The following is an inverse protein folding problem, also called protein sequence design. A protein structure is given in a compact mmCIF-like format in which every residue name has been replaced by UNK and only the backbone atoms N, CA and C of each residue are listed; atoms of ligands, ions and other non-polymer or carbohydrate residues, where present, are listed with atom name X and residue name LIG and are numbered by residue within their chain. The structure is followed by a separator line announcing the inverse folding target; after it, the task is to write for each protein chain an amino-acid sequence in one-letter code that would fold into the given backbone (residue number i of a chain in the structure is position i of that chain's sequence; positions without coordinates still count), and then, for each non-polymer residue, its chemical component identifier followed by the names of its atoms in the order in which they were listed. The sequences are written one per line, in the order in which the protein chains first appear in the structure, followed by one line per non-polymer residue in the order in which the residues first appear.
data_IF_775960845916
#
_entry.id   IF_775960845916
#
_cell.length_a   1.000
_cell.length_b   1.000
_cell.length_c   1.000
_cell.angle_alpha   90.00
_cell.angle_beta   90.00
_cell.angle_gamma   90.00
#
_symmetry.space_group_name_H-M   'P 1'
#
loop_
_entity.id
_entity.type
_entity.pdbx_description
1 polymer ?
#
# COMPACT_ATOMS: atom_id res chain seq x y z
N UNK A 1 -14.10 -15.10 14.14
CA UNK A 1 -13.44 -14.95 12.58
C UNK A 1 -11.44 -14.97 12.88
N UNK A 2 -11.55 -16.09 13.09
CA UNK A 2 -9.45 -16.18 13.35
C UNK A 2 -8.55 -15.79 12.18
N UNK A 3 -8.57 -14.60 12.82
CA UNK A 3 -7.42 -13.70 11.40
C UNK A 3 -6.06 -15.29 11.53
N UNK A 4 -5.78 -16.12 10.54
CA UNK A 4 -4.49 -16.77 10.69
C UNK A 4 -3.61 -16.03 10.82
N UNK A 5 -3.30 -14.71 10.54
CA UNK A 5 -2.23 -13.85 10.31
C UNK A 5 -1.91 -13.32 12.10
N UNK A 6 -0.60 -13.76 12.67
CA UNK A 6 -0.30 -13.18 14.16
C UNK A 6 -0.31 -12.16 14.63
N UNK A 7 0.25 -11.30 13.23
CA UNK A 7 0.48 -9.87 13.28
C UNK A 7 -0.93 -8.61 13.02
N UNK A 8 -1.75 -8.44 14.12
CA UNK A 8 -2.64 -7.31 13.39
C UNK A 8 -2.41 -6.00 14.07
N UNK A 9 -2.47 -5.13 13.20
CA UNK A 9 -2.91 -3.66 13.29
C UNK A 9 -3.67 -3.40 14.61
N UNK A 10 -3.25 -2.63 15.52
CA UNK A 10 -4.55 -1.84 16.71
C UNK A 10 -5.16 -0.77 16.44
N UNK A 11 -4.85 -0.05 15.12
CA UNK A 11 -5.27 0.97 14.99
C UNK A 11 -6.35 1.14 14.07
N UNK A 12 -6.43 -0.49 12.60
CA UNK A 12 -6.87 -0.36 11.59
C UNK A 12 -7.84 -1.95 11.24
N UNK A 13 -7.17 -2.84 12.35
CA UNK A 13 -7.49 -3.76 12.29
C UNK A 13 -6.82 -5.08 11.14
N UNK A 14 -6.30 -4.87 10.44
CA UNK A 14 -5.56 -5.21 9.32
C UNK A 14 -4.44 -6.54 9.84
N UNK A 15 -4.39 -7.74 9.60
CA UNK A 15 -3.54 -8.54 9.75
C UNK A 15 -2.61 -9.13 8.82
N UNK A 16 -1.45 -9.57 9.19
CA UNK A 16 -0.26 -9.73 8.28
C UNK A 16 0.33 -10.95 8.81
N UNK A 17 0.53 -12.37 7.92
CA UNK A 17 1.17 -13.17 8.12
C UNK A 17 2.61 -13.05 8.71
N UNK A 18 3.31 -11.88 8.96
CA UNK A 18 4.96 -11.51 8.93
C UNK A 18 4.67 -10.48 9.67
N UNK A 19 5.57 -10.25 10.62
CA UNK A 19 6.13 -8.76 11.45
C UNK A 19 6.47 -7.97 10.81
N UNK A 20 7.02 -8.13 9.48
CA UNK A 20 8.13 -7.20 8.95
C UNK A 20 6.72 -6.52 7.94
N UNK A 21 5.69 -7.48 7.41
CA UNK A 21 4.27 -6.77 6.88
C UNK A 21 3.80 -5.74 7.78
N UNK A 22 3.54 -6.04 9.05
CA UNK A 22 2.82 -5.19 10.12
C UNK A 22 3.81 -4.10 10.68
N UNK A 23 5.08 -3.95 10.45
CA UNK A 23 5.89 -3.04 10.76
C UNK A 23 6.23 -2.04 9.37
N UNK A 24 6.12 -2.80 8.17
CA UNK A 24 5.85 -1.46 7.19
C UNK A 24 4.48 -1.08 7.05
N UNK A 25 3.24 -1.58 7.60
CA UNK A 25 2.20 -1.37 7.68
C UNK A 25 1.92 0.32 8.84
N UNK A 26 2.18 -0.51 9.60
CA UNK A 26 2.32 0.83 10.80
C UNK A 26 3.16 1.86 10.43
N UNK A 27 4.03 1.87 9.78
CA UNK A 27 4.57 2.90 9.46
C UNK A 27 4.66 3.86 8.47
N UNK A 28 4.27 3.40 7.39
CA UNK A 28 3.83 3.87 5.88
C UNK A 28 2.56 3.94 5.31
N UNK A 29 1.95 3.02 6.04
CA UNK A 29 0.30 2.99 5.93
C UNK A 29 -0.49 3.05 6.91
N UNK A 30 -0.15 3.03 7.86
CA UNK A 30 -1.35 3.19 9.30
C UNK A 30 -1.47 4.46 9.65
N UNK A 31 -2.87 5.23 9.37
CA UNK A 31 -3.14 6.54 9.73
C UNK A 31 -2.18 7.60 8.81
N UNK A 32 -1.70 7.00 7.88
CA UNK A 32 -1.15 7.56 6.46
C UNK A 32 -2.27 7.82 5.46
N UNK A 33 -2.30 9.03 5.15
CA UNK A 33 -2.85 9.38 3.81
C UNK A 33 -2.44 8.80 2.22
N UNK A 34 -3.18 7.93 1.39
CA UNK A 34 -2.19 8.00 0.15
C UNK A 34 -2.38 9.32 -0.33
N UNK A 35 -0.57 9.54 -0.14
CA UNK A 35 0.24 10.65 -0.79
C UNK A 35 0.80 10.70 -1.94
N UNK A 36 0.73 9.37 -2.76
CA UNK A 36 0.96 9.16 -4.28
C UNK A 36 0.12 9.12 -5.16
N UNK A 37 -0.13 10.83 -5.48
CA UNK A 37 -1.27 10.59 -6.85
C UNK A 37 -1.04 10.02 -8.35
N UNK A 38 -1.85 9.37 -8.69
CA UNK A 38 -1.76 8.75 -10.18
C UNK A 38 -1.93 10.03 -11.25
N UNK A 39 -0.67 10.30 -12.08
CA UNK A 39 -1.22 11.78 -12.99
C UNK A 39 -1.79 11.34 -13.98
N UNK A 40 -2.36 9.86 -14.65
CA UNK A 40 -3.36 10.16 -15.30
C UNK A 40 -5.01 9.49 -14.83
N UNK A 41 -4.77 9.32 -13.40
CA UNK A 41 -6.02 9.20 -13.10
C UNK A 41 -5.93 9.78 -11.36
N UNK A 42 -7.71 9.42 -10.74
CA UNK A 42 -7.67 9.81 -9.57
C UNK A 42 -7.07 8.89 -8.31
N UNK A 43 -6.78 8.00 -8.82
CA UNK A 43 -6.13 6.46 -8.01
C UNK A 43 -4.52 7.38 -7.42
N UNK A 44 -5.19 7.11 -5.87
CA UNK A 44 -4.22 7.63 -5.11
C UNK A 44 -3.70 6.07 -4.49
N UNK A 45 -1.67 6.27 -4.29
CA UNK A 45 -1.43 5.02 -3.52
C UNK A 45 -0.66 5.90 -1.79
N UNK A 46 -0.60 4.88 -1.49
CA UNK A 46 0.39 5.18 0.01
C UNK A 46 1.62 4.78 0.21
N UNK A 47 1.79 4.33 -0.95
CA UNK A 47 3.47 3.81 -1.24
C UNK A 47 3.68 3.83 -2.76
N UNK A 48 4.79 4.42 -3.13
CA UNK A 48 5.29 4.66 -4.44
C UNK A 48 5.76 3.62 -5.22
N UNK A 49 5.90 2.39 -4.75
CA UNK A 49 5.89 1.21 -5.36
C UNK A 49 4.43 0.41 -5.77
N UNK A 50 3.51 0.74 -4.90
CA UNK A 50 2.06 0.57 -5.40
C UNK A 50 1.36 1.36 -6.31
N UNK A 51 1.80 2.54 -6.47
CA UNK A 51 1.85 3.29 -7.92
C UNK A 51 2.29 3.54 -9.44
N UNK A 52 3.93 2.68 -8.64
CA UNK A 52 4.75 2.38 -10.15
C UNK A 52 3.45 1.22 -10.45
N UNK A 53 3.65 -0.19 -10.10
CA UNK A 53 2.69 -0.93 -10.56
C UNK A 53 1.66 -0.23 -10.97
N UNK A 54 0.71 0.26 -10.01
CA UNK A 54 -1.03 0.65 -10.46
C UNK A 54 -0.91 1.09 -12.47
N UNK A 55 0.56 1.87 -12.41
CA UNK A 55 0.69 3.15 -13.44
C UNK A 55 1.31 1.97 -14.69
N UNK A 56 2.10 1.13 -14.46
CA UNK A 56 2.45 -0.10 -15.36
C UNK A 56 1.57 -0.46 -15.92
N UNK A 57 0.46 -1.50 -15.02
CA UNK A 57 -0.55 -2.42 -15.46
C UNK A 57 -2.26 -1.62 -15.48
N UNK A 58 -2.41 -0.22 -15.05
CA UNK A 58 -3.43 0.12 -15.66
C UNK A 58 -3.43 0.83 -16.83
N UNK A 59 -2.63 1.93 -16.71
CA UNK A 59 -1.88 2.74 -18.04
C UNK A 59 -0.96 2.45 -18.64
N UNK A 60 0.06 1.42 -18.94
CA UNK A 60 0.68 1.10 -19.64
C UNK A 60 1.40 1.65 -20.36
N UNK A 61 2.06 2.66 -19.22
CA UNK A 61 3.24 3.77 -19.76
C UNK A 61 4.81 3.16 -19.48
N UNK A 62 5.46 2.99 -20.80
CA UNK A 62 7.03 2.92 -20.63
C UNK A 62 7.44 4.10 -20.19
N UNK A 63 8.22 3.55 -19.10
CA UNK A 63 9.00 4.80 -18.74
C UNK A 63 9.98 5.55 -19.35
N UNK A 64 9.47 7.13 -19.53
CA UNK A 64 10.18 7.73 -20.20
C UNK A 64 11.14 8.37 -19.23
N UNK A 65 12.76 8.28 -19.37
CA UNK A 65 13.54 9.09 -18.61
C UNK A 65 14.16 10.12 -19.64
#
# INVERSE_FOLDING_TARGET
MTCAARFDCDRCGKCYRYKQGLASHKRYECGKEPQFMCPHCDYRAKQKQNLKTHIIIKHCIPKES
#
